data_IF_843769746952
#
_entry.id   IF_843769746952
#
_cell.length_a   1.000
_cell.length_b   1.000
_cell.length_c   1.000
_cell.angle_alpha   90.00
_cell.angle_beta   90.00
_cell.angle_gamma   90.00
#
_symmetry.space_group_name_H-M   'P 1'
#
loop_
_entity.id
_entity.type
_entity.pdbx_description
1 polymer ?
#
# COMPACT_ATOMS: atom_id res chain seq x y z
N UNK A 1 -11.74 3.16 -5.81
CA UNK A 1 -10.24 2.83 -6.28
C UNK A 1 -9.93 2.78 -7.85
N UNK A 2 -10.63 1.45 -7.94
CA UNK A 2 -10.61 0.92 -9.63
C UNK A 2 -10.82 2.43 -10.46
N UNK A 3 -11.70 2.99 -10.08
CA UNK A 3 -12.70 3.77 -11.25
C UNK A 3 -11.64 5.23 -10.99
N UNK A 4 -10.89 5.71 -10.47
CA UNK A 4 -9.81 6.63 -10.11
C UNK A 4 -8.38 6.27 -10.73
N UNK A 5 -8.01 5.51 -10.67
CA UNK A 5 -6.53 4.55 -11.64
C UNK A 5 -7.28 4.46 -12.86
N UNK A 6 -8.41 3.98 -13.35
CA UNK A 6 -8.65 3.87 -14.78
C UNK A 6 -8.87 5.11 -15.65
N UNK A 7 -9.28 5.81 -14.69
CA UNK A 7 -9.73 7.39 -15.20
C UNK A 7 -7.80 8.42 -15.17
N UNK A 8 -7.09 7.88 -14.04
CA UNK A 8 -5.66 8.12 -14.30
C UNK A 8 -5.04 7.49 -15.85
N UNK A 9 -5.23 6.27 -15.66
CA UNK A 9 -4.57 5.99 -16.87
C UNK A 9 -5.02 6.32 -18.14
N UNK A 10 -6.19 6.44 -18.39
CA UNK A 10 -6.82 7.22 -19.71
C UNK A 10 -6.21 8.50 -20.13
N UNK A 11 -6.35 9.28 -19.28
CA UNK A 11 -6.00 10.88 -19.04
C UNK A 11 -4.49 10.84 -20.71
N UNK A 12 -4.28 11.38 -21.26
CA UNK A 12 -3.43 11.70 -22.14
C UNK A 12 -2.14 12.22 -21.61
N UNK A 13 -0.67 12.40 -22.05
CA UNK A 13 0.65 12.06 -21.79
C UNK A 13 0.72 11.09 -20.54
N UNK A 14 1.12 11.79 -19.39
CA UNK A 14 1.62 11.37 -18.33
C UNK A 14 0.43 10.41 -17.56
N UNK A 15 -0.56 10.35 -17.90
CA UNK A 15 -1.87 9.31 -17.09
C UNK A 15 -1.12 8.27 -16.93
N UNK A 16 -1.30 7.33 -18.03
CA UNK A 16 -0.50 5.86 -18.11
C UNK A 16 0.19 5.72 -17.24
N UNK A 17 1.25 6.66 -17.32
CA UNK A 17 2.57 6.45 -16.07
C UNK A 17 2.10 6.59 -15.21
N UNK A 18 0.87 7.46 -14.63
CA UNK A 18 0.87 7.28 -13.03
C UNK A 18 0.35 6.64 -12.45
N UNK A 19 -0.68 5.75 -13.28
CA UNK A 19 -1.51 4.87 -12.85
C UNK A 19 -0.43 3.74 -11.93
N UNK A 20 0.44 3.58 -12.10
CA UNK A 20 1.54 2.85 -11.02
C UNK A 20 1.64 3.10 -10.28
N UNK A 21 2.35 4.18 -10.25
CA UNK A 21 2.78 5.36 -9.40
C UNK A 21 1.60 5.68 -8.46
N UNK A 22 0.66 6.13 -8.29
CA UNK A 22 -0.34 5.76 -7.59
C UNK A 22 -0.92 4.60 -6.94
N UNK A 23 -0.85 3.41 -7.83
CA UNK A 23 -0.79 2.22 -7.33
C UNK A 23 -0.05 1.77 -5.80
N UNK A 24 1.68 2.44 -5.92
CA UNK A 24 2.27 2.51 -5.03
C UNK A 24 1.75 2.87 -3.50
N UNK A 25 0.97 3.89 -4.22
CA UNK A 25 0.64 4.45 -2.52
C UNK A 25 -0.07 3.87 -1.95
N UNK A 26 -1.30 3.30 -3.13
CA UNK A 26 -2.70 2.36 -2.20
C UNK A 26 -1.80 0.72 -2.03
N UNK A 27 -1.58 0.05 -3.12
CA UNK A 27 -1.25 -1.34 -2.69
C UNK A 27 -0.20 -1.44 -2.05
N UNK A 28 1.13 -0.31 -1.52
CA UNK A 28 2.41 -0.49 -1.06
C UNK A 28 2.53 0.27 -0.04
N UNK A 29 1.32 0.89 0.71
CA UNK A 29 1.31 2.19 1.20
C UNK A 29 2.46 3.47 1.33
N UNK A 30 2.92 3.60 0.24
CA UNK A 30 3.90 4.16 0.33
C UNK A 30 3.88 5.42 -0.24
N UNK A 31 4.90 6.36 0.90
CA UNK A 31 4.52 8.10 0.50
C UNK A 31 4.96 8.52 -0.31
N UNK A 32 4.85 9.56 -1.15
CA UNK A 32 4.75 10.35 -2.79
C UNK A 32 6.38 10.07 -2.83
N UNK A 33 7.38 10.80 -1.84
CA UNK A 33 8.92 10.77 -1.67
C UNK A 33 9.34 9.40 -2.06
N UNK A 34 8.24 7.95 -1.36
CA UNK A 34 9.29 6.79 -1.75
C UNK A 34 9.22 6.41 -3.02
N UNK A 35 7.75 6.61 -3.39
CA UNK A 35 7.41 6.43 -4.53
C UNK A 35 8.00 6.99 -5.92
N UNK A 36 8.21 8.67 -5.84
CA UNK A 36 9.38 9.35 -6.43
C UNK A 36 11.09 8.18 -7.18
N UNK A 37 11.58 7.86 -5.72
CA UNK A 37 12.78 7.41 -5.63
C UNK A 37 12.52 5.90 -5.61
N UNK A 38 11.51 5.18 -6.03
CA UNK A 38 11.27 3.60 -6.71
C UNK A 38 12.27 3.22 -7.39
N UNK A 39 13.06 2.50 -6.99
CA UNK A 39 14.42 1.54 -8.12
C UNK A 39 13.87 0.28 -8.41
N UNK A 40 14.23 -0.14 -9.30
CA UNK A 40 14.07 -1.60 -9.72
C UNK A 40 14.68 -2.68 -9.42
N UNK A 41 15.47 -2.79 -8.71
CA UNK A 41 16.36 -3.52 -7.82
C UNK A 41 15.82 -3.18 -6.60
N UNK A 42 14.72 -2.59 -6.15
CA UNK A 42 13.73 -2.67 -5.10
C UNK A 42 13.02 -3.90 -5.56
N UNK A 43 12.22 -4.63 -6.34
CA UNK A 43 11.15 -4.68 -6.51
C UNK A 43 11.48 -5.85 -7.18
N UNK A 44 10.39 -7.10 -6.40
CA UNK A 44 10.73 -8.49 -6.50
C UNK A 44 9.08 -8.74 -7.40
N UNK A 45 9.29 -8.80 -8.61
CA UNK A 45 7.94 -8.80 -9.22
C UNK A 45 7.97 -10.28 -10.11
N UNK A 46 7.54 -11.21 -9.34
CA UNK A 46 7.38 -12.64 -10.17
C UNK A 46 6.07 -12.54 -11.35
N UNK A 47 6.19 -13.21 -12.27
CA UNK A 47 5.30 -13.57 -13.39
C UNK A 47 3.86 -13.61 -12.98
N UNK A 48 3.87 -14.26 -11.59
CA UNK A 48 2.64 -15.17 -11.03
C UNK A 48 2.61 -15.13 -9.85
N UNK A 49 1.55 -14.46 -8.76
CA UNK A 49 1.55 -14.44 -7.75
C UNK A 49 2.20 -12.67 -6.84
N UNK A 50 2.52 -13.04 -5.74
CA UNK A 50 2.47 -11.86 -4.82
C UNK A 50 4.32 -11.31 -5.05
N UNK A 51 4.03 -10.32 -4.92
CA UNK A 51 5.24 -9.38 -5.23
C UNK A 51 6.08 -8.83 -3.95
N UNK A 52 7.16 -8.31 -3.61
CA UNK A 52 7.57 -7.72 -3.22
C UNK A 52 8.29 -6.21 -3.30
N UNK A 53 8.13 -5.16 -2.09
CA UNK A 53 9.26 -4.01 -2.94
C UNK A 53 9.82 -4.16 -1.49
N UNK A 54 11.46 -3.67 -1.27
CA UNK A 54 12.14 -3.44 -0.57
C UNK A 54 12.45 -1.97 -0.03
N UNK A 55 11.58 -1.29 0.46
CA UNK A 55 11.47 0.46 0.84
C UNK A 55 12.43 0.58 1.76
N UNK A 56 13.70 1.24 1.30
CA UNK A 56 14.23 2.18 2.29
C UNK A 56 13.74 3.32 3.45
N UNK A 57 13.92 3.36 4.47
CA UNK A 57 13.53 3.99 5.16
C UNK A 57 13.90 5.97 5.32
N UNK A 58 14.69 6.04 3.94
CA UNK A 58 15.23 7.31 4.12
C UNK A 58 14.76 8.43 3.59
N UNK A 59 14.03 8.34 2.64
CA UNK A 59 13.33 9.17 1.78
C UNK A 59 12.24 9.97 2.50
N UNK A 60 12.19 11.09 3.13
CA UNK A 60 11.04 11.95 3.50
C UNK A 60 11.72 13.52 2.96
N UNK A 61 10.86 13.68 1.97
CA UNK A 61 10.15 14.80 1.75
C UNK A 61 9.32 15.58 2.05
N UNK A 62 9.24 16.04 2.83
CA UNK A 62 8.43 16.82 3.17
C UNK A 62 8.28 18.40 2.80
N UNK A 63 7.15 18.01 1.75
CA UNK A 63 6.90 19.39 1.39
C UNK A 63 5.82 20.46 1.97
N UNK A 64 5.79 21.61 1.99
CA UNK A 64 5.18 22.39 2.54
C UNK A 64 3.72 22.28 2.72
N UNK A 65 3.12 21.09 2.35
CA UNK A 65 1.74 20.87 2.47
C UNK A 65 1.51 19.80 3.21
N UNK A 66 2.66 19.44 4.53
CA UNK A 66 2.62 18.27 5.46
C UNK A 66 2.38 19.04 6.84
N UNK A 67 2.36 19.77 7.00
CA UNK A 67 1.98 20.17 8.47
C UNK A 67 0.53 21.38 8.80
N UNK A 68 -0.27 20.93 9.59
CA UNK A 68 -1.21 21.65 10.10
C UNK A 68 -0.74 22.61 11.01
N UNK A 69 0.61 22.70 10.78
CA UNK A 69 1.33 24.21 11.66
C UNK A 69 2.25 25.07 10.80
N UNK A 70 2.21 24.75 9.52
CA UNK A 70 2.80 25.75 8.51
C UNK A 70 4.40 25.98 8.54
N UNK A 71 4.85 25.06 9.48
CA UNK A 71 6.64 25.02 10.09
C UNK A 71 7.28 24.03 9.12
N UNK A 72 8.38 25.05 8.54
CA UNK A 72 9.34 24.27 7.79
C UNK A 72 10.47 23.79 8.35
N UNK A 73 9.85 21.87 8.58
CA UNK A 73 11.05 21.87 9.62
C UNK A 73 11.92 20.58 8.58
N UNK A 74 13.62 21.15 8.68
CA UNK A 74 14.47 20.70 8.55
C UNK A 74 14.37 18.77 8.52
N UNK A 75 14.97 18.28 7.96
CA UNK A 75 15.72 17.51 7.56
C UNK A 75 16.20 16.38 8.81
N UNK A 76 15.26 16.12 9.37
CA UNK A 76 15.40 14.83 10.82
C UNK A 76 16.24 13.82 10.31
N UNK A 77 16.94 13.43 10.32
CA UNK A 77 17.25 12.06 10.34
C UNK A 77 16.83 11.61 11.58
N UNK A 78 15.30 10.80 11.35
CA UNK A 78 14.47 10.43 12.70
C UNK A 78 15.66 9.31 13.29
N UNK A 79 15.85 9.47 14.44
CA UNK A 79 17.00 9.36 15.69
C UNK A 79 17.17 7.40 15.11
N UNK A 80 18.38 7.35 14.97
CA UNK A 80 18.89 6.35 15.36
C UNK A 80 17.66 4.73 14.95
N UNK A 81 17.81 4.70 13.27
CA UNK A 81 17.46 3.34 12.60
C UNK A 81 18.56 3.80 11.84
N UNK A 82 19.65 2.20 11.93
CA UNK A 82 20.70 2.48 10.72
C UNK A 82 19.97 2.69 8.93
N UNK A 83 21.01 3.71 8.89
CA UNK A 83 20.38 4.10 7.22
C UNK A 83 20.19 2.61 5.91
N UNK A 84 20.34 1.71 6.73
CA UNK A 84 20.32 0.19 6.15
C UNK A 84 18.93 -0.65 6.22
N UNK A 85 18.17 0.20 6.64
CA UNK A 85 16.62 -0.58 7.12
C UNK A 85 15.63 -0.52 6.44
N UNK A 86 15.81 -1.57 5.34
CA UNK A 86 14.64 -1.97 4.12
C UNK A 86 13.48 -2.58 5.07
N UNK A 87 12.61 -1.90 4.83
CA UNK A 87 10.96 -3.01 5.08
C UNK A 87 10.72 -3.46 3.71
N UNK A 88 10.44 -4.77 4.08
CA UNK A 88 9.82 -5.53 2.96
C UNK A 88 8.36 -5.54 2.91
N UNK A 89 7.42 -4.92 2.01
CA UNK A 89 6.36 -4.96 1.78
C UNK A 89 5.79 -5.66 0.44
N UNK A 90 4.73 -6.84 0.85
CA UNK A 90 4.10 -7.23 -0.17
C UNK A 90 3.30 -6.86 -1.19
N UNK A 91 3.17 -7.03 -2.04
CA UNK A 91 2.20 -6.66 -3.30
C UNK A 91 1.50 -7.15 -3.82
N UNK A 92 0.08 -7.31 -4.18
CA UNK A 92 -0.95 -8.38 -4.42
C UNK A 92 -0.38 -8.47 -6.30
N UNK A 93 -0.85 -9.60 -6.96
CA UNK A 93 -0.57 -10.22 -8.14
C UNK A 93 -1.46 -8.80 -8.90
N UNK A 94 -2.62 -8.25 -8.72
CA UNK A 94 -3.04 -7.36 -9.81
C UNK A 94 -1.92 -6.23 -9.82
N UNK A 95 -1.17 -5.84 -8.64
CA UNK A 95 -0.71 -4.39 -9.04
C UNK A 95 0.99 -5.04 -9.03
N UNK A 96 1.16 -6.72 -8.98
CA UNK A 96 2.21 -6.82 -9.52
C UNK A 96 2.08 -6.33 -11.38
N UNK A 97 1.08 -7.02 -11.70
CA UNK A 97 0.77 -6.74 -13.50
C UNK A 97 1.02 -5.63 -13.62
N UNK A 98 0.22 -4.97 -13.28
CA UNK A 98 0.91 -3.57 -13.45
C UNK A 98 1.64 -2.54 -13.66
N UNK A 99 2.62 -2.91 -12.75
CA UNK A 99 3.81 -2.57 -12.55
C UNK A 99 4.58 -3.06 -13.39
N UNK A 100 5.00 -4.71 -13.79
CA UNK A 100 5.60 -5.21 -15.28
C UNK A 100 5.36 -4.20 -16.55
N UNK A 101 4.00 -4.33 -16.25
CA UNK A 101 2.85 -3.32 -17.68
C UNK A 101 3.67 -2.43 -17.95
N UNK A 102 4.00 -1.14 -16.63
CA UNK A 102 4.78 -0.18 -17.03
C UNK A 102 5.97 0.06 -17.15
N UNK A 103 6.86 -0.94 -16.65
CA UNK A 103 8.41 -0.98 -16.70
C UNK A 103 8.48 -1.42 -17.64
N UNK A 104 7.71 -2.19 -18.50
CA UNK A 104 7.72 -2.71 -19.87
C UNK A 104 7.23 -1.65 -20.93
N UNK A 105 6.46 -0.46 -20.69
CA UNK A 105 5.99 0.29 -21.66
C UNK A 105 6.84 1.52 -21.48
N UNK A 106 7.57 1.65 -20.57
CA UNK A 106 7.93 3.51 -20.28
C UNK A 106 9.52 3.10 -19.91
N UNK A 107 10.36 1.93 -19.75
CA UNK A 107 11.72 1.20 -19.36
C UNK A 107 11.72 1.81 -17.64
N UNK A 108 13.21 1.57 -17.39
CA UNK A 108 13.83 2.06 -16.33
C UNK A 108 14.76 3.21 -16.32
N UNK A 109 14.87 4.37 -15.62
CA UNK A 109 16.14 5.04 -16.08
C UNK A 109 17.58 4.61 -15.80
N UNK A 110 18.22 5.57 -16.73
CA UNK A 110 19.31 4.31 -16.15
C UNK A 110 20.26 4.78 -15.24
N UNK A 111 19.92 5.58 -14.17
CA UNK A 111 20.03 5.17 -12.74
C UNK A 111 19.52 4.58 -12.04
N UNK A 112 18.95 3.63 -12.85
CA UNK A 112 17.51 2.28 -11.83
C UNK A 112 15.84 2.91 -11.56
N UNK A 113 15.57 4.52 -11.81
CA UNK A 113 14.44 4.85 -11.02
C UNK A 113 13.04 4.24 -12.05
N UNK A 114 11.91 3.34 -11.21
CA UNK A 114 11.09 3.11 -12.17
C UNK A 114 10.33 3.81 -12.51
N UNK A 115 10.27 5.53 -11.80
CA UNK A 115 9.19 6.79 -12.59
C UNK A 115 9.85 7.72 -12.76
N UNK A 116 9.96 8.40 -13.57
CA UNK A 116 10.50 9.54 -14.33
C UNK A 116 9.47 10.50 -15.28
N UNK A 117 9.62 11.70 -15.34
CA UNK A 117 8.84 12.71 -16.33
C UNK A 117 9.57 12.40 -17.83
N UNK A 118 8.42 12.66 -19.11
CA UNK A 118 9.16 12.89 -20.42
C UNK A 118 10.28 13.35 -20.28
N UNK A 119 10.97 13.56 -19.60
CA UNK A 119 12.47 14.38 -19.69
C UNK A 119 13.21 13.70 -19.37
N UNK A 120 12.99 12.87 -18.90
CA UNK A 120 13.69 11.71 -17.80
C UNK A 120 13.93 12.12 -16.61
N UNK A 121 13.52 13.15 -15.97
CA UNK A 121 13.80 13.65 -14.70
C UNK A 121 12.59 13.43 -13.69
N UNK A 122 12.74 13.67 -12.18
CA UNK A 122 11.60 13.17 -11.48
C UNK A 122 10.59 13.25 -11.37
N UNK A 123 9.50 12.70 -11.05
CA UNK A 123 7.97 13.19 -11.22
C UNK A 123 7.86 14.30 -10.03
N UNK A 124 7.27 15.32 -10.70
CA UNK A 124 7.42 16.80 -10.03
C UNK A 124 6.14 16.57 -8.91
N UNK A 125 5.76 17.17 -7.85
CA UNK A 125 4.09 16.73 -7.15
C UNK A 125 3.49 17.81 -7.90
N UNK A 126 3.52 18.61 -8.09
CA UNK A 126 2.15 19.94 -9.10
C UNK A 126 1.92 19.07 -10.23
N UNK A 127 3.03 17.74 -10.75
CA UNK A 127 2.56 17.32 -11.85
C UNK A 127 1.70 16.23 -11.75
N UNK A 128 2.31 15.33 -10.79
CA UNK A 128 0.60 14.02 -10.42
C UNK A 128 -0.36 14.48 -9.70
N UNK A 129 0.31 16.14 -8.80
CA UNK A 129 -1.52 16.18 -8.28
C UNK A 129 -2.30 16.91 -9.33
N UNK A 130 -1.67 17.12 -10.12
CA UNK A 130 -3.25 18.00 -11.52
C UNK A 130 -3.79 16.72 -11.70
N UNK A 131 -2.94 16.00 -12.62
CA UNK A 131 -3.08 14.84 -13.12
C UNK A 131 -4.46 13.86 -12.12
N UNK A 132 -3.97 13.65 -10.54
CA UNK A 132 -4.98 13.02 -9.42
C UNK A 132 -6.20 13.96 -9.83
N UNK A 133 -5.98 15.33 -9.73
CA UNK A 133 -7.65 16.41 -9.24
C UNK A 133 -8.03 15.99 -10.52
N UNK A 134 -7.85 15.70 -11.73
CA UNK A 134 -8.35 15.68 -13.20
C UNK A 134 -9.04 14.44 -12.91
N UNK A 135 -8.64 13.53 -12.33
CA UNK A 135 -9.60 12.12 -12.48
C UNK A 135 -10.14 12.03 -11.64
N UNK A 136 -9.82 12.77 -10.14
CA UNK A 136 -11.42 13.10 -9.37
C UNK A 136 -12.46 13.32 -9.69
N UNK A 137 -11.85 14.75 -10.78
CA UNK A 137 -13.48 15.62 -10.99
C UNK A 137 -13.95 14.83 -12.44
N UNK A 138 -13.66 13.53 -13.12
CA UNK A 138 -14.15 13.30 -14.15
C UNK A 138 -14.88 12.14 -13.44
N UNK A 139 -14.48 11.07 -12.53
CA UNK A 139 -15.10 9.99 -12.13
C UNK A 139 -15.97 9.88 -11.16
N UNK A 140 -16.03 10.90 -10.21
CA UNK A 140 -16.52 11.15 -8.95
C UNK A 140 -18.09 11.84 -8.64
N UNK A 141 -19.34 11.29 -8.39
CA UNK A 141 -19.88 12.41 -8.54
C UNK A 141 -20.08 13.89 -7.32
N UNK A 142 -20.95 14.88 -7.63
CA UNK A 142 -20.48 16.28 -7.05
C UNK A 142 -20.26 15.99 -5.15
N UNK A 143 -21.65 14.74 -4.94
CA UNK A 143 -21.28 14.60 -3.27
C UNK A 143 -20.00 13.67 -2.71
N UNK A 144 -19.57 13.04 -4.07
CA UNK A 144 -18.16 12.08 -3.22
C UNK A 144 -17.11 13.15 -3.49
N UNK A 145 -17.21 14.68 -4.76
CA UNK A 145 -15.94 15.02 -4.38
C UNK A 145 -15.98 16.65 -3.43
N UNK A 146 -17.42 16.70 -3.21
CA UNK A 146 -17.75 17.41 -1.73
C UNK A 146 -17.38 17.14 -0.24
N UNK A 147 -17.39 16.10 -0.54
CA UNK A 147 -17.16 15.38 0.65
C UNK A 147 -15.44 15.14 1.01
N UNK A 148 -14.89 15.52 -0.37
CA UNK A 148 -12.91 15.13 0.42
C UNK A 148 -12.72 14.17 -0.19
N UNK A 149 -13.48 13.13 -0.87
CA UNK A 149 -13.07 11.90 -1.37
C UNK A 149 -11.61 11.36 -1.98
N UNK A 150 -10.74 10.83 -1.67
CA UNK A 150 -9.44 10.99 -2.03
C UNK A 150 -8.72 12.05 -2.33
N UNK A 151 -9.19 13.26 -1.62
CA UNK A 151 -8.61 14.85 -2.14
C UNK A 151 -7.57 14.79 -2.77
N UNK A 152 -6.18 14.15 -1.69
CA UNK A 152 -4.78 14.17 -1.78
C UNK A 152 -4.66 12.67 -2.41
N UNK A 153 -3.30 12.84 -3.39
CA UNK A 153 -2.48 11.63 -3.70
C UNK A 153 -2.16 10.55 -2.10
N UNK A 154 -1.64 11.27 -1.67
CA UNK A 154 -1.31 11.08 0.13
C UNK A 154 -2.59 10.17 0.63
N UNK A 155 -3.69 10.54 0.50
CA UNK A 155 -5.06 10.07 1.16
C UNK A 155 -5.45 8.35 0.55
N UNK A 156 -4.40 7.95 -0.90
CA UNK A 156 -4.33 6.73 -0.96
C UNK A 156 -3.48 5.95 -0.03
N UNK A 157 -2.46 6.65 0.48
CA UNK A 157 -2.02 5.55 1.38
C UNK A 157 -2.49 5.14 2.69
N UNK A 158 -3.97 6.13 3.12
CA UNK A 158 -4.61 5.68 3.61
C UNK A 158 -5.44 5.08 4.01
N UNK A 159 -6.14 5.38 2.48
CA UNK A 159 -7.01 4.08 1.88
C UNK A 159 -6.32 2.62 1.64
N UNK A 160 -5.09 2.52 1.81
CA UNK A 160 -4.47 1.42 1.33
C UNK A 160 -4.70 0.28 2.72
N UNK A 161 -4.08 1.60 3.87
CA UNK A 161 -4.14 0.93 5.08
C UNK A 161 -5.50 0.63 5.86
N UNK A 162 -6.35 1.37 5.57
CA UNK A 162 -7.43 0.91 5.58
C UNK A 162 -8.41 0.30 5.21
N UNK A 163 -7.56 -0.54 3.65
CA UNK A 163 -8.34 -1.91 3.16
C UNK A 163 -7.83 -2.97 3.71
N UNK A 164 -6.41 -2.76 4.28
CA UNK A 164 -6.09 -3.78 4.66
C UNK A 164 -6.63 -4.15 5.95
N UNK A 165 -6.55 -3.32 7.05
CA UNK A 165 -7.33 -3.21 8.19
C UNK A 165 -8.46 -3.81 8.21
N UNK A 166 -9.56 -3.31 7.33
CA UNK A 166 -10.90 -4.13 6.81
C UNK A 166 -11.01 -5.71 6.42
N UNK A 167 -9.86 -5.66 5.80
CA UNK A 167 -9.65 -7.35 4.97
C UNK A 167 -9.23 -8.24 6.45
N UNK A 168 -9.14 -7.40 7.49
CA UNK A 168 -8.43 -8.68 8.37
C UNK A 168 -6.98 -8.71 8.79
N UNK A 169 -6.30 -8.22 7.89
CA UNK A 169 -4.91 -8.11 8.38
C UNK A 169 -4.56 -7.72 9.67
N UNK A 170 -3.50 -8.46 10.15
CA UNK A 170 -3.13 -7.97 11.59
C UNK A 170 -2.83 -6.93 11.65
N UNK A 171 -2.71 -5.71 12.80
CA UNK A 171 -2.54 -3.99 12.70
C UNK A 171 -1.18 -4.01 13.10
N UNK A 172 -0.77 -4.98 13.99
CA UNK A 172 1.29 -5.09 13.83
C UNK A 172 1.55 -5.16 12.48
N UNK A 173 1.35 -5.82 11.72
CA UNK A 173 1.86 -6.39 10.02
C UNK A 173 1.17 -5.21 9.37
N UNK A 174 0.19 -4.78 9.06
CA UNK A 174 -0.33 -3.24 8.86
C UNK A 174 0.93 -1.90 9.15
N UNK A 175 0.76 -2.06 10.29
CA UNK A 175 1.98 -1.05 10.99
C UNK A 175 2.95 -1.11 10.36
N UNK A 176 3.69 -2.71 10.50
CA UNK A 176 5.26 -2.65 10.07
C UNK A 176 4.91 -2.41 8.59
N UNK A 177 4.43 -2.97 7.16
CA UNK A 177 4.36 -2.76 6.15
C UNK A 177 3.99 -1.20 5.78
N UNK A 178 3.50 -0.37 6.65
CA UNK A 178 3.46 1.15 6.36
C UNK A 178 4.37 1.73 6.82
N UNK A 179 5.31 1.33 7.64
CA UNK A 179 6.71 1.64 8.58
C UNK A 179 6.02 2.62 9.09
N UNK A 180 5.10 2.55 9.83
CA UNK A 180 5.01 3.14 10.91
C UNK A 180 4.56 2.41 12.57
N UNK A 181 4.60 3.17 13.31
CA UNK A 181 4.31 2.49 14.89
C UNK A 181 2.89 2.32 14.84
N UNK A 182 2.64 1.54 15.24
CA UNK A 182 1.32 0.29 15.80
C UNK A 182 0.33 1.46 16.49
N UNK A 183 1.08 1.87 17.25
CA UNK A 183 0.17 3.74 17.95
C UNK A 183 -0.38 4.75 17.25
N UNK A 184 0.57 5.01 16.27
CA UNK A 184 0.24 5.96 15.23
C UNK A 184 -0.61 4.98 13.94
N UNK A 185 -0.70 4.06 13.93
CA UNK A 185 -1.62 3.56 12.93
C UNK A 185 -3.13 3.43 14.67
N UNK A 186 -3.10 3.22 15.46
CA UNK A 186 -4.32 3.06 16.22
C UNK A 186 -4.82 4.64 16.51
N UNK A 187 -3.71 5.28 16.55
CA UNK A 187 -4.83 6.88 16.80
C UNK A 187 -4.98 7.48 15.56
N UNK A 188 -4.71 6.90 14.36
CA UNK A 188 -5.39 7.00 12.84
C UNK A 188 -6.97 6.57 12.69
N UNK A 189 -6.88 4.91 13.68
CA UNK A 189 -7.76 4.82 12.25
C UNK A 189 -8.73 3.65 13.63
N UNK A 190 -8.93 3.75 15.14
CA UNK A 190 -9.29 3.27 16.34
C UNK A 190 -10.68 3.52 16.19
N UNK A 191 -11.53 4.39 15.03
CA UNK A 191 -12.86 4.60 15.12
C UNK A 191 -13.00 3.82 14.17
N UNK A 192 -12.45 3.00 13.11
CA UNK A 192 -13.14 2.27 12.09
C UNK A 192 -13.34 0.95 12.60
N UNK A 193 -12.46 0.41 13.49
CA UNK A 193 -12.16 -0.74 13.63
C UNK A 193 -14.16 -0.91 14.95
N UNK A 194 -14.20 0.02 15.22
CA UNK A 194 -15.87 0.28 15.90
C UNK A 194 -16.96 -0.80 14.97
N UNK A 195 -16.66 -0.27 13.56
CA UNK A 195 -17.33 -0.75 12.65
C UNK A 195 -17.17 -1.95 11.83
N UNK A 196 -15.81 -2.95 12.44
CA UNK A 196 -15.13 -4.19 11.95
C UNK A 196 -15.96 -5.57 12.85
N UNK A 197 -17.00 -4.97 13.67
CA UNK A 197 -17.60 -6.15 14.66
C UNK A 197 -17.90 -7.07 14.23
N UNK A 198 -18.98 -7.38 13.29
CA UNK A 198 -19.25 -8.50 12.49
C UNK A 198 -18.59 -9.42 12.29
N UNK A 199 -17.60 -8.51 10.70
CA UNK A 199 -16.18 -9.18 10.66
C UNK A 199 -15.44 -9.61 11.62
N UNK A 200 -15.34 -9.25 12.99
CA UNK A 200 -14.11 -9.85 14.16
C UNK A 200 -15.05 -10.87 14.57
N UNK A 201 -16.24 -10.55 14.64
CA UNK A 201 -17.14 -12.57 15.11
C UNK A 201 -17.26 -13.53 13.83
N UNK A 202 -17.08 -13.39 12.73
CA UNK A 202 -16.87 -13.94 11.37
C UNK A 202 -15.43 -14.60 11.61
N UNK A 203 -14.51 -14.00 12.07
CA UNK A 203 -13.12 -14.40 12.27
C UNK A 203 -13.01 -15.40 13.53
N UNK A 204 -13.97 -14.88 14.60
CA UNK A 204 -13.74 -15.74 15.70
C UNK A 204 -14.28 -17.25 15.42
N UNK A 205 -15.67 -16.94 14.60
CA UNK A 205 -16.38 -18.15 14.49
C UNK A 205 -15.50 -19.36 13.59
N UNK A 206 -14.82 -18.45 12.69
CA UNK A 206 -13.63 -19.23 11.56
C UNK A 206 -12.41 -20.34 11.85
N UNK A 207 -11.95 -19.35 13.10
CA UNK A 207 -10.91 -19.94 13.83
C UNK A 207 -11.50 -21.38 15.22
N UNK A 208 -12.97 -20.72 15.83
CA UNK A 208 -12.98 -22.02 16.29
C UNK A 208 -13.24 -23.04 15.43
N UNK A 209 -13.82 -23.23 14.43
CA UNK A 209 -14.05 -24.07 13.65
C UNK A 209 -12.94 -24.71 12.71
N UNK A 210 -11.63 -24.06 12.90
CA UNK A 210 -10.55 -24.85 11.99
C UNK A 210 -9.38 -25.09 13.69
N UNK A 211 -9.74 -24.69 14.91
CA UNK A 211 -9.53 -25.26 16.08
C UNK A 211 -10.23 -26.95 16.17
N UNK A 212 -11.28 -26.71 16.25
CA UNK A 212 -12.17 -27.98 16.59
C UNK A 212 -11.98 -28.71 15.70
N UNK A 213 -11.51 -28.62 14.17
CA UNK A 213 -11.27 -29.85 12.73
C UNK A 213 -9.65 -29.91 13.58
N UNK A 214 -8.71 -29.21 13.93
CA UNK A 214 -7.37 -29.97 14.18
C UNK A 214 -8.03 -30.88 15.33
N UNK A 215 -8.52 -30.52 15.93
CA UNK A 215 -8.41 -31.25 17.32
C UNK A 215 -9.39 -32.51 17.11
N UNK A 216 -10.44 -32.73 16.38
CA UNK A 216 -10.61 -33.99 15.96
C UNK A 216 -9.89 -34.84 15.09
N UNK A 217 -9.30 -33.83 14.13
CA UNK A 217 -7.98 -34.77 13.34
C UNK A 217 -7.12 -35.64 13.91
N UNK A 218 -6.62 -34.37 15.10
CA UNK A 218 -5.66 -35.25 16.00
C UNK A 218 -6.50 -37.02 17.19
N UNK A 219 -7.48 -36.45 17.03
CA UNK A 219 -7.90 -36.97 18.52
C UNK A 219 -8.22 -39.10 16.97
N UNK A 220 -8.59 -38.37 16.18
CA UNK A 220 -8.65 -39.63 14.69
C UNK A 220 -7.16 -40.07 14.47
N UNK A 221 -6.06 -39.98 14.03
CA UNK A 221 -4.99 -40.39 14.26
C UNK A 221 -4.39 -40.92 15.46
N UNK A 222 -4.83 -40.53 16.84
CA UNK A 222 -4.47 -41.16 17.98
C UNK A 222 -5.47 -42.65 17.90
N UNK A 223 -6.32 -42.91 17.85
CA UNK A 223 -7.56 -43.86 17.39
C UNK A 223 -6.98 -45.31 16.97
N UNK A 224 -6.20 -44.90 15.62
CA UNK A 224 -5.97 -45.38 14.73
C UNK A 224 -4.57 -46.32 15.18
N UNK A 225 -3.20 -45.85 15.93
CA UNK A 225 -2.29 -46.23 16.37
C UNK A 225 -2.75 -47.14 17.45
N UNK A 226 -3.89 -47.61 18.39
CA UNK A 226 -3.87 -48.29 19.24
C UNK A 226 -4.56 -49.19 18.83
N UNK A 227 -4.91 -49.60 17.74
CA UNK A 227 -5.93 -50.59 17.27
C UNK A 227 -4.71 -51.66 16.34
N UNK A 228 -3.54 -51.40 16.34
CA UNK A 228 -2.50 -52.07 15.19
C UNK A 228 -1.40 -52.60 16.45
N UNK A 229 -2.04 -52.66 18.14
CA UNK A 229 -1.00 -53.21 18.95
C UNK A 229 -1.76 -54.24 19.74
N UNK A 230 -2.03 -55.47 18.95
CA UNK A 230 -3.00 -56.42 19.79
C UNK A 230 -2.77 -57.49 18.56
#
# INVERSE_FOLDING_TARGET
MARLFAAVAQQPGRGPHLEAFFGCMYHAAMRPAEVIHLRFDQCHLPETGWGMLYLSGGVVTAGKEWTDSGAVHEIHSLKRRAATATRPVPIPPQFVRTLLAHIERFGVTPDGRVFQNQAGNYVEPAAYGTTWARARKYVLTRTELASGLAKRPYDLRHAGISFWLYSGVDPAECARRAGQSIEVLFRHYAKFLDGVREQANRLIEQSIQEWGRVSQGTATVGLSRDLDRK
#
